data_IF_078818225696
#
_entry.id   IF_078818225696
#
_cell.length_a   1.000
_cell.length_b   1.000
_cell.length_c   1.000
_cell.angle_alpha   90.00
_cell.angle_beta   90.00
_cell.angle_gamma   90.00
#
_symmetry.space_group_name_H-M   'P 1'
#
loop_
_entity.id
_entity.type
_entity.pdbx_description
1 polymer ?
#
# COMPACT_ATOMS: atom_id res chain seq x y z
N UNK A 1 20.78 27.39 3.46
CA UNK A 1 21.05 26.55 4.51
C UNK A 1 22.29 25.13 3.99
N UNK A 2 21.79 24.86 3.32
CA UNK A 2 22.38 23.36 3.04
C UNK A 2 23.88 23.47 2.62
N UNK A 3 24.76 24.63 1.82
CA UNK A 3 25.72 25.70 1.77
C UNK A 3 26.41 25.79 3.40
N UNK A 4 25.34 26.32 3.90
CA UNK A 4 25.94 26.53 5.60
C UNK A 4 26.18 25.14 6.30
N UNK A 5 25.64 24.25 5.73
CA UNK A 5 25.82 23.13 6.90
C UNK A 5 27.02 22.07 5.96
N UNK A 6 26.88 22.08 4.90
CA UNK A 6 28.36 21.63 4.52
C UNK A 6 29.83 22.29 4.88
N UNK A 7 29.55 23.81 4.81
CA UNK A 7 31.05 24.20 5.28
C UNK A 7 30.93 24.29 6.59
N UNK A 8 29.87 23.72 8.07
CA UNK A 8 30.25 23.68 8.94
C UNK A 8 30.61 22.25 9.63
N UNK A 9 29.97 21.71 8.31
CA UNK A 9 30.67 19.95 8.73
C UNK A 9 31.87 19.87 8.48
N UNK A 10 32.26 20.66 7.12
CA UNK A 10 33.70 20.07 6.73
C UNK A 10 35.20 21.01 8.21
N UNK A 11 34.34 21.91 8.22
CA UNK A 11 35.06 22.36 9.41
C UNK A 11 34.94 22.28 10.66
N UNK A 12 34.06 21.30 10.99
CA UNK A 12 34.23 20.44 12.24
C UNK A 12 34.57 18.97 12.35
N UNK A 13 34.74 18.44 10.88
CA UNK A 13 35.45 17.28 10.64
C UNK A 13 34.27 16.15 10.99
N UNK A 14 33.01 16.74 10.80
CA UNK A 14 31.86 15.75 10.47
C UNK A 14 31.69 14.91 9.28
N UNK A 15 31.40 13.83 9.08
CA UNK A 15 31.18 12.99 8.11
C UNK A 15 30.11 13.68 7.09
N UNK A 16 30.54 14.13 5.64
CA UNK A 16 29.51 14.79 4.92
C UNK A 16 28.57 13.77 4.61
N UNK A 17 28.70 12.42 4.27
CA UNK A 17 27.07 11.74 4.57
C UNK A 17 25.83 12.01 5.19
N UNK A 18 26.38 12.98 6.37
CA UNK A 18 25.15 13.50 7.38
C UNK A 18 24.73 14.43 6.47
N UNK A 19 25.14 14.99 5.93
CA UNK A 19 24.94 16.29 5.36
C UNK A 19 23.75 15.98 3.61
N UNK A 20 24.82 14.83 3.14
CA UNK A 20 23.76 14.32 2.11
C UNK A 20 22.84 13.81 2.37
N UNK A 21 22.82 12.92 3.85
CA UNK A 21 20.91 12.15 4.18
C UNK A 21 20.13 13.49 4.52
N UNK A 22 20.93 14.66 5.12
CA UNK A 22 19.87 15.88 5.40
C UNK A 22 19.18 16.30 3.94
N UNK A 23 20.14 17.01 3.06
CA UNK A 23 19.61 17.20 1.78
C UNK A 23 18.32 15.92 1.19
N UNK A 24 18.65 15.34 0.88
CA UNK A 24 18.13 13.73 0.91
C UNK A 24 16.37 13.90 1.46
N UNK A 25 16.48 14.43 2.55
CA UNK A 25 15.07 14.28 3.45
C UNK A 25 14.71 15.84 3.02
N UNK A 26 15.34 17.20 2.59
CA UNK A 26 14.54 18.05 2.87
C UNK A 26 14.44 18.24 1.13
N UNK A 27 15.21 17.34 0.08
CA UNK A 27 14.57 17.46 -1.10
C UNK A 27 13.45 16.85 -0.91
N UNK A 28 13.61 15.44 -0.66
CA UNK A 28 11.66 14.97 -0.60
C UNK A 28 10.82 15.11 0.09
N UNK A 29 11.07 16.57 0.84
CA UNK A 29 9.64 17.25 1.03
C UNK A 29 9.90 18.15 0.41
N UNK A 30 10.46 18.85 -0.45
CA UNK A 30 10.40 19.65 -1.14
C UNK A 30 9.86 19.35 -2.57
N UNK A 31 9.80 18.22 -2.97
CA UNK A 31 9.20 17.15 -3.92
C UNK A 31 7.58 17.24 -3.33
N UNK A 32 7.30 16.71 -2.72
CA UNK A 32 6.34 16.23 -1.80
C UNK A 32 5.41 17.57 -1.90
N UNK A 33 5.68 19.01 -1.90
CA UNK A 33 4.70 20.01 -1.53
C UNK A 33 4.07 20.34 -0.23
N UNK A 34 3.55 21.45 -0.31
CA UNK A 34 2.43 21.79 1.27
C UNK A 34 1.86 20.70 1.33
N UNK A 35 2.00 20.21 2.57
CA UNK A 35 1.02 19.07 2.98
C UNK A 35 2.28 17.89 3.08
N UNK A 36 3.01 17.77 2.49
CA UNK A 36 3.72 16.26 2.38
C UNK A 36 3.57 15.22 2.13
N UNK A 37 3.95 14.32 2.63
CA UNK A 37 3.52 12.89 2.17
C UNK A 37 2.25 12.32 2.51
N UNK A 38 1.28 12.03 2.18
CA UNK A 38 -0.20 11.75 2.43
C UNK A 38 -0.05 11.36 4.06
N UNK A 39 -0.82 11.79 4.96
CA UNK A 39 -1.03 11.86 6.14
C UNK A 39 -1.19 10.19 6.62
N UNK A 40 -0.08 9.53 7.18
CA UNK A 40 -0.49 8.21 7.96
C UNK A 40 -0.57 8.46 9.00
N UNK A 41 -2.25 7.97 9.22
CA UNK A 41 -2.99 8.21 10.24
C UNK A 41 -2.97 6.51 11.07
N UNK A 42 -3.07 6.30 11.99
CA UNK A 42 -3.15 5.29 12.57
C UNK A 42 -4.48 4.13 12.16
N UNK A 43 -4.22 3.01 11.20
CA UNK A 43 -4.81 2.43 10.53
C UNK A 43 -4.71 2.47 8.93
N UNK A 44 -3.61 3.26 8.47
CA UNK A 44 -3.55 3.81 7.21
C UNK A 44 -2.36 2.77 6.52
N UNK A 45 -1.48 2.03 7.59
CA UNK A 45 -0.25 1.55 6.89
C UNK A 45 -0.28 -0.04 7.24
N UNK A 46 0.57 -0.90 6.83
CA UNK A 46 0.67 -2.41 7.49
C UNK A 46 1.31 -3.40 6.04
N UNK A 47 1.96 -4.06 7.06
CA UNK A 47 3.06 -5.01 6.51
C UNK A 47 2.69 -5.54 5.15
N UNK A 48 3.46 -6.02 4.59
CA UNK A 48 3.32 -6.81 3.13
C UNK A 48 2.32 -8.16 3.54
N UNK A 49 2.61 -8.83 4.68
CA UNK A 49 1.49 -10.02 5.54
C UNK A 49 0.00 -8.80 5.67
N UNK A 50 0.23 -7.86 5.55
CA UNK A 50 -1.43 -7.23 6.02
C UNK A 50 -1.60 -6.81 7.45
N UNK A 51 -0.46 -6.96 8.49
CA UNK A 51 -0.27 -6.65 9.69
C UNK A 51 -0.39 -5.42 10.05
N UNK A 52 -1.25 -4.93 11.09
CA UNK A 52 -1.68 -3.59 11.07
C UNK A 52 0.13 -2.92 11.90
N UNK A 53 0.76 -1.80 11.14
CA UNK A 53 1.43 -0.91 11.81
C UNK A 53 1.04 0.04 12.26
N UNK A 54 1.81 0.79 13.49
CA UNK A 54 1.64 2.38 13.31
C UNK A 54 3.16 2.85 13.41
N UNK A 55 3.00 3.63 12.56
CA UNK A 55 4.56 4.70 12.51
C UNK A 55 4.79 5.12 13.26
N UNK A 56 6.13 4.93 13.73
CA UNK A 56 6.79 5.85 15.00
C UNK A 56 8.01 6.01 15.08
N UNK A 57 9.07 6.72 15.70
CA UNK A 57 10.72 6.48 15.23
C UNK A 57 10.93 5.55 16.31
N UNK A 58 12.22 5.24 17.05
CA UNK A 58 12.71 4.40 17.97
C UNK A 58 12.49 5.41 19.02
N UNK A 59 13.28 4.92 19.93
CA UNK A 59 13.46 5.44 21.15
C UNK A 59 14.09 6.91 21.34
N UNK A 60 15.20 6.22 20.78
CA UNK A 60 16.55 8.00 20.41
C UNK A 60 15.91 8.62 19.84
N UNK A 61 15.30 8.35 18.96
CA UNK A 61 15.30 9.61 17.58
C UNK A 61 13.80 10.24 18.03
N UNK A 62 12.64 9.41 19.20
CA UNK A 62 11.51 10.23 19.59
C UNK A 62 11.91 11.20 20.80
N UNK A 63 12.94 10.30 21.37
CA UNK A 63 13.31 11.94 22.51
C UNK A 63 14.26 13.06 21.87
N UNK A 64 14.97 12.88 20.91
CA UNK A 64 15.75 14.00 19.84
C UNK A 64 14.41 14.79 19.36
N UNK A 65 13.82 14.02 18.26
CA UNK A 65 12.47 14.95 18.25
C UNK A 65 11.90 15.65 18.67
N UNK A 66 11.47 15.44 19.84
CA UNK A 66 10.55 15.45 21.00
C UNK A 66 11.84 17.34 21.51
N UNK A 67 13.07 16.55 22.01
CA UNK A 67 14.10 17.87 21.94
C UNK A 67 14.17 18.88 21.09
N UNK A 68 13.97 18.52 19.67
CA UNK A 68 14.32 19.84 18.92
C UNK A 68 13.09 20.50 18.40
N UNK A 69 11.82 20.06 18.66
CA UNK A 69 10.59 20.31 18.41
C UNK A 69 10.20 21.40 19.50
N UNK A 70 10.53 21.05 20.77
CA UNK A 70 10.31 21.75 22.28
C UNK A 70 11.14 22.87 22.62
N UNK A 71 12.62 22.86 21.95
CA UNK A 71 13.65 23.94 21.98
C UNK A 71 13.77 25.04 21.51
N UNK A 72 14.13 26.06 22.01
CA UNK A 72 14.58 27.53 21.70
C UNK A 72 14.66 27.64 20.49
N UNK A 73 15.40 26.78 20.31
CA UNK A 73 16.14 27.06 18.33
C UNK A 73 15.57 26.88 17.67
N UNK A 74 14.33 25.83 17.48
CA UNK A 74 13.05 25.97 16.94
C UNK A 74 12.72 27.00 16.88
N UNK A 75 12.82 28.23 17.55
CA UNK A 75 11.76 29.41 17.48
C UNK A 75 12.77 30.26 16.45
N UNK A 76 14.49 30.12 16.42
CA UNK A 76 14.98 31.07 15.50
C UNK A 76 16.00 30.06 14.19
N UNK A 77 16.02 29.30 14.18
CA UNK A 77 16.59 28.45 13.46
C UNK A 77 16.34 28.75 11.67
N UNK A 78 17.52 29.11 11.32
CA UNK A 78 17.36 29.36 9.83
C UNK A 78 16.41 27.89 8.67
N UNK A 79 16.71 26.90 9.70
CA UNK A 79 15.76 25.82 8.47
C UNK A 79 14.45 26.06 8.85
N UNK A 80 13.82 25.36 7.49
CA UNK A 80 12.23 25.75 7.00
C UNK A 80 11.80 25.22 8.33
N UNK A 81 10.72 25.67 8.99
CA UNK A 81 9.93 25.08 9.78
C UNK A 81 8.75 23.63 9.61
N UNK A 82 8.50 24.16 8.32
CA UNK A 82 7.63 23.25 7.18
C UNK A 82 8.25 21.68 7.38
N UNK A 83 9.76 21.78 6.98
CA UNK A 83 9.93 20.45 6.52
C UNK A 83 10.59 20.42 7.95
N UNK A 84 11.13 20.39 9.25
CA UNK A 84 11.19 20.26 10.70
C UNK A 84 9.77 19.84 11.34
N UNK A 85 9.05 19.99 10.93
CA UNK A 85 7.45 19.73 11.20
C UNK A 85 6.94 18.59 10.97
N UNK A 86 7.64 18.12 9.69
CA UNK A 86 7.15 16.97 8.98
C UNK A 86 8.46 16.06 9.50
N UNK A 87 9.62 16.28 8.92
CA UNK A 87 10.55 15.53 9.19
C UNK A 87 10.49 14.53 10.54
N UNK A 88 9.97 15.13 11.62
CA UNK A 88 10.14 15.04 13.27
C UNK A 88 9.02 14.80 13.45
N UNK A 89 7.68 14.08 12.44
CA UNK A 89 6.91 14.07 13.04
C UNK A 89 6.67 12.34 12.67
N UNK A 90 6.13 11.14 12.89
CA UNK A 90 6.48 9.87 12.63
C UNK A 90 5.02 9.93 11.73
N UNK A 91 4.19 10.36 11.55
CA UNK A 91 2.93 10.12 11.09
C UNK A 91 3.11 10.56 9.61
N UNK A 92 3.97 11.58 8.71
CA UNK A 92 4.56 12.35 8.24
C UNK A 92 5.93 11.64 7.49
N UNK A 93 6.68 11.27 8.26
CA UNK A 93 8.02 11.14 7.96
C UNK A 93 8.56 9.56 8.60
N UNK A 94 7.96 8.88 8.99
CA UNK A 94 8.22 7.62 9.90
C UNK A 94 9.95 7.19 9.24
N UNK A 95 10.16 6.95 7.82
CA UNK A 95 11.58 6.73 7.73
C UNK A 95 12.34 8.14 7.24
N UNK A 96 13.65 8.29 7.85
CA UNK A 96 14.44 9.89 7.53
C UNK A 96 16.05 9.14 7.54
N UNK A 97 16.61 10.15 6.48
CA UNK A 97 17.66 9.59 6.15
C UNK A 97 18.43 10.10 7.57
N UNK A 98 18.70 11.43 7.32
CA UNK A 98 19.08 11.96 8.64
C UNK A 98 19.64 11.44 10.01
N UNK A 99 20.52 11.36 10.87
CA UNK A 99 20.77 11.11 12.05
C UNK A 99 19.78 12.25 12.64
N UNK A 100 19.04 12.28 13.98
CA UNK A 100 18.17 13.34 14.75
C UNK A 100 19.13 13.72 15.41
N UNK A 101 20.70 13.33 15.96
CA UNK A 101 21.41 13.61 16.56
C UNK A 101 22.22 15.01 15.68
N UNK A 102 22.28 14.68 14.57
CA UNK A 102 23.37 15.78 13.91
C UNK A 102 22.43 16.59 13.44
N UNK A 103 20.85 16.19 12.63
CA UNK A 103 19.80 17.38 12.52
C UNK A 103 19.75 18.52 14.03
N UNK A 104 19.98 17.80 15.33
CA UNK A 104 19.63 18.65 16.57
C UNK A 104 20.78 19.61 16.42
N UNK A 105 21.89 19.11 16.50
CA UNK A 105 23.38 19.65 16.04
C UNK A 105 23.42 21.05 15.23
N UNK A 106 22.31 20.63 13.94
CA UNK A 106 22.46 22.17 12.93
C UNK A 106 21.20 23.03 13.80
N UNK A 107 20.15 22.27 13.80
CA UNK A 107 19.12 23.14 13.97
C UNK A 107 19.45 24.44 14.97
N UNK A 108 20.31 23.87 15.77
CA UNK A 108 21.07 24.76 17.36
C UNK A 108 22.11 25.92 16.67
N UNK A 109 22.95 25.02 16.03
CA UNK A 109 23.99 26.10 15.51
C UNK A 109 23.49 27.10 14.23
N UNK A 110 22.39 26.54 13.62
CA UNK A 110 22.03 28.03 12.62
C UNK A 110 20.61 28.48 13.13
N UNK A 111 20.68 28.67 15.27
CA UNK A 111 19.73 29.30 15.24
C UNK A 111 20.48 30.24 16.27
N UNK A 112 19.64 31.20 17.06
CA UNK A 112 20.19 31.79 18.46
C UNK A 112 20.58 31.31 19.31
N UNK A 113 20.85 30.21 19.52
CA UNK A 113 21.18 29.30 20.54
C UNK A 113 22.60 28.64 20.06
N UNK A 114 23.12 28.99 18.87
CA UNK A 114 24.50 28.54 18.43
C UNK A 114 25.56 28.47 19.85
N UNK A 115 26.41 28.08 19.91
CA UNK A 115 27.26 28.06 21.37
C UNK A 115 26.49 27.95 22.78
N UNK A 116 25.49 28.11 22.69
CA UNK A 116 24.26 27.54 23.72
C UNK A 116 24.72 26.65 24.91
N UNK A 117 24.59 26.13 26.20
CA UNK A 117 24.02 24.61 27.13
C UNK A 117 22.79 24.22 26.34
N UNK A 118 22.91 22.93 26.29
CA UNK A 118 21.79 22.34 25.57
C UNK A 118 21.21 22.33 26.75
N UNK A 119 19.94 22.50 26.33
CA UNK A 119 18.73 22.67 27.31
C UNK A 119 17.96 21.16 27.53
N UNK A 120 18.32 21.44 29.16
CA UNK A 120 17.89 20.18 29.82
C UNK A 120 15.56 19.95 29.39
N UNK A 121 15.42 19.26 28.05
CA UNK A 121 14.25 19.22 28.10
C UNK A 121 14.32 17.65 27.73
N UNK A 122 13.15 17.47 28.92
CA UNK A 122 13.41 16.31 28.98
C UNK A 122 11.49 15.71 28.33
N UNK A 123 11.68 15.09 27.83
CA UNK A 123 10.53 14.21 27.39
C UNK A 123 9.27 13.69 28.32
N UNK A 124 8.35 13.89 28.48
CA UNK A 124 7.40 13.41 29.25
C UNK A 124 7.11 11.83 29.59
N UNK A 125 7.03 11.07 30.15
CA UNK A 125 6.98 9.68 30.43
C UNK A 125 5.54 9.34 30.28
N UNK A 126 5.66 8.14 29.07
CA UNK A 126 4.00 8.27 28.72
C UNK A 126 4.02 6.36 28.84
N UNK A 127 3.57 5.72 29.72
CA UNK A 127 3.76 3.88 29.77
C UNK A 127 3.01 3.58 28.78
N UNK A 128 2.00 4.26 27.59
CA UNK A 128 1.78 3.43 26.25
C UNK A 128 2.64 3.87 25.32
N UNK A 129 3.19 4.96 25.95
CA UNK A 129 4.26 4.93 24.46
C UNK A 129 4.66 3.87 23.82
N UNK A 130 4.63 3.59 22.54
CA UNK A 130 5.62 2.79 22.13
C UNK A 130 6.80 3.11 20.86
N UNK A 131 7.42 2.43 20.48
CA UNK A 131 8.95 3.02 19.95
C UNK A 131 8.61 1.71 18.52
N UNK A 132 9.36 2.24 17.62
CA UNK A 132 9.55 1.46 16.58
C UNK A 132 11.02 0.71 16.91
N UNK A 133 11.35 -0.53 16.60
CA UNK A 133 12.84 -0.91 16.17
C UNK A 133 13.31 0.10 15.63
N UNK A 134 14.72 -0.11 15.77
CA UNK A 134 15.55 0.87 15.04
C UNK A 134 15.64 1.20 13.64
N UNK A 135 15.32 1.75 12.61
CA UNK A 135 15.69 2.19 11.41
C UNK A 135 14.01 1.14 10.94
N UNK A 136 13.08 0.95 11.42
CA UNK A 136 12.13 0.19 11.04
C UNK A 136 10.92 1.62 10.83
N UNK A 137 10.82 2.64 11.20
CA UNK A 137 9.92 3.54 11.23
C UNK A 137 8.34 3.24 11.67
N UNK A 138 8.15 2.13 12.07
CA UNK A 138 6.84 1.63 12.48
C UNK A 138 7.39 0.40 13.90
N UNK A 139 6.13 0.28 14.73
CA UNK A 139 5.82 -1.01 15.24
C UNK A 139 4.36 -1.73 14.58
N UNK A 140 4.68 -3.67 14.84
CA UNK A 140 3.52 -4.27 14.78
C UNK A 140 2.44 -3.72 15.96
N UNK A 141 0.99 -3.98 15.51
CA UNK A 141 0.18 -3.77 16.28
C UNK A 141 -0.27 -5.34 16.66
N UNK A 142 -0.01 -5.70 17.81
CA UNK A 142 -0.52 -7.28 17.98
C UNK A 142 -1.80 -7.25 18.72
N UNK A 143 -2.47 -6.28 19.63
CA UNK A 143 -3.29 -5.92 20.16
C UNK A 143 -4.04 -4.80 19.75
N UNK A 144 -5.04 -4.20 19.90
CA UNK A 144 -5.74 -3.03 20.30
C UNK A 144 -6.23 -3.03 20.92
N UNK A 145 -7.07 -2.59 22.42
CA UNK A 145 -7.76 -1.99 23.48
C UNK A 145 -8.12 -3.78 23.40
N UNK A 146 -7.05 -4.43 24.11
CA UNK A 146 -7.20 -6.06 24.77
C UNK A 146 -7.73 -7.18 23.65
N UNK A 147 -7.79 -6.48 22.36
CA UNK A 147 -8.46 -7.43 20.93
C UNK A 147 -7.64 -7.56 19.55
N UNK A 148 -7.47 -8.15 18.78
CA UNK A 148 -6.86 -8.13 17.76
C UNK A 148 -6.52 -6.97 17.43
N UNK A 149 -5.54 -6.48 16.45
CA UNK A 149 -6.17 -5.49 15.98
C UNK A 149 -6.84 -5.92 14.37
N UNK A 150 -7.60 -4.86 14.26
CA UNK A 150 -7.74 -5.16 12.38
C UNK A 150 -6.82 -5.57 11.77
N UNK A 151 -6.64 -6.48 10.93
CA UNK A 151 -6.08 -6.50 9.75
C UNK A 151 -6.33 -5.73 9.01
N UNK A 152 -5.88 -5.56 7.62
CA UNK A 152 -6.04 -4.63 6.71
C UNK A 152 -7.12 -5.21 6.59
N UNK A 153 -7.99 -4.11 5.64
CA UNK A 153 -9.41 -4.41 5.08
C UNK A 153 -8.99 -5.48 3.74
N UNK A 154 -8.27 -6.03 3.85
CA UNK A 154 -7.93 -7.52 2.72
C UNK A 154 -7.28 -8.19 3.31
N UNK A 155 -7.11 -8.52 4.69
CA UNK A 155 -6.87 -9.84 5.56
C UNK A 155 -7.98 -10.09 6.46
N UNK A 156 -9.22 -9.46 6.54
CA UNK A 156 -10.18 -9.59 7.27
C UNK A 156 -11.21 -10.59 7.00
N UNK A 157 -10.73 -11.69 5.64
CA UNK A 157 -10.90 -12.77 5.29
C UNK A 157 -10.37 -14.21 6.17
N UNK A 158 -9.96 -14.02 7.58
CA UNK A 158 -9.74 -15.42 8.31
C UNK A 158 -10.94 -15.95 9.09
N UNK A 159 -11.89 -16.31 8.42
CA UNK A 159 -12.54 -17.79 9.21
C UNK A 159 -13.44 -16.76 9.36
N UNK A 160 -14.54 -16.64 8.75
CA UNK A 160 -16.17 -16.70 9.02
C UNK A 160 -16.25 -17.36 7.40
N UNK A 161 -16.66 -18.07 7.11
CA UNK A 161 -17.57 -19.10 6.09
C UNK A 161 -17.83 -18.63 4.65
N UNK A 162 -17.04 -17.77 3.78
CA UNK A 162 -17.48 -17.27 3.22
C UNK A 162 -17.38 -17.47 1.79
N UNK A 163 -18.76 -18.19 1.33
CA UNK A 163 -19.40 -18.23 -0.05
C UNK A 163 -19.36 -17.02 -0.54
N UNK A 164 -18.62 -15.94 -0.84
CA UNK A 164 -19.04 -14.50 -1.52
C UNK A 164 -18.29 -15.11 -3.03
N UNK A 165 -19.56 -14.90 -3.59
CA UNK A 165 -19.63 -15.26 -5.20
C UNK A 165 -19.44 -14.28 -5.85
N UNK A 166 -18.20 -13.94 -6.12
CA UNK A 166 -17.57 -12.46 -6.46
C UNK A 166 -18.41 -12.48 -8.06
N UNK A 167 -18.99 -13.39 -8.94
CA UNK A 167 -19.58 -13.57 -10.19
C UNK A 167 -20.95 -12.78 -10.11
N UNK A 168 -21.61 -12.98 -8.91
CA UNK A 168 -22.34 -11.17 -8.70
C UNK A 168 -22.03 -10.06 -8.85
N UNK A 169 -20.92 -9.40 -8.57
CA UNK A 169 -20.10 -8.40 -9.30
C UNK A 169 -19.98 -7.74 -10.42
N UNK A 170 -19.68 -9.02 -11.61
CA UNK A 170 -20.23 -8.60 -12.76
C UNK A 170 -21.07 -7.98 -13.21
N UNK A 171 -20.65 -6.98 -14.07
CA UNK A 171 -21.88 -6.43 -15.04
C UNK A 171 -22.58 -7.28 -15.41
N UNK A 172 -23.88 -6.32 -16.45
CA UNK A 172 -24.38 -6.98 -17.27
C UNK A 172 -23.49 -7.33 -18.71
N UNK A 173 -23.16 -6.64 -19.23
CA UNK A 173 -21.97 -6.15 -20.35
C UNK A 173 -21.03 -7.78 -19.70
N UNK A 174 -20.30 -7.36 -18.81
CA UNK A 174 -19.02 -8.81 -18.42
C UNK A 174 -19.34 -10.18 -18.59
N UNK A 175 -20.80 -9.82 -18.11
CA UNK A 175 -21.65 -11.64 -18.18
C UNK A 175 -21.37 -12.11 -19.90
N UNK A 176 -22.18 -10.95 -20.41
CA UNK A 176 -22.52 -11.31 -21.81
C UNK A 176 -21.49 -11.85 -22.89
N UNK A 177 -20.35 -10.95 -22.26
CA UNK A 177 -19.16 -11.15 -23.41
C UNK A 177 -18.27 -12.34 -22.53
N UNK A 178 -18.36 -12.99 -21.48
CA UNK A 178 -18.15 -13.99 -20.79
C UNK A 178 -18.52 -15.32 -21.56
N UNK A 179 -19.99 -15.20 -21.58
CA UNK A 179 -20.48 -16.07 -22.30
C UNK A 179 -20.64 -16.47 -23.59
N UNK A 180 -20.00 -15.47 -24.28
CA UNK A 180 -20.16 -15.64 -25.50
C UNK A 180 -18.39 -16.09 -25.64
N UNK A 181 -17.44 -15.55 -25.32
CA UNK A 181 -16.43 -16.51 -24.92
C UNK A 181 -16.22 -18.29 -24.88
N UNK A 182 -17.32 -18.18 -23.78
CA UNK A 182 -17.52 -20.07 -23.28
C UNK A 182 -17.93 -20.60 -24.41
N UNK A 183 -18.87 -20.30 -25.25
CA UNK A 183 -19.83 -20.85 -26.44
C UNK A 183 -18.52 -20.79 -27.67
N UNK A 184 -17.96 -20.01 -27.90
CA UNK A 184 -16.76 -19.95 -28.86
C UNK A 184 -15.76 -20.72 -28.48
N UNK A 185 -14.92 -21.25 -27.12
CA UNK A 185 -14.22 -21.96 -26.58
C UNK A 185 -14.64 -23.47 -26.84
N UNK A 186 -16.27 -23.70 -26.74
CA UNK A 186 -16.58 -24.80 -26.69
C UNK A 186 -16.98 -25.73 -28.19
N UNK A 187 -17.35 -24.38 -29.12
CA UNK A 187 -17.52 -24.69 -30.45
C UNK A 187 -16.34 -25.20 -30.87
N UNK A 188 -15.22 -24.52 -30.37
CA UNK A 188 -13.92 -25.00 -31.23
C UNK A 188 -13.01 -26.22 -29.97
N UNK A 189 -13.80 -26.91 -29.28
CA UNK A 189 -13.27 -28.05 -28.43
C UNK A 189 -12.25 -27.78 -27.86
N UNK A 190 -11.72 -26.58 -27.02
CA UNK A 190 -11.23 -26.17 -26.61
C UNK A 190 -11.76 -26.02 -24.92
N UNK A 191 -10.44 -25.83 -24.19
CA UNK A 191 -11.11 -25.90 -22.53
C UNK A 191 -11.21 -24.29 -22.11
N UNK A 192 -11.85 -24.86 -20.89
CA UNK A 192 -12.50 -23.56 -20.22
C UNK A 192 -12.06 -23.06 -18.83
N UNK A 193 -10.98 -24.14 -18.94
CA UNK A 193 -10.20 -23.61 -17.59
C UNK A 193 -9.55 -22.41 -16.80
N UNK A 194 -9.18 -21.92 -17.95
CA UNK A 194 -8.53 -20.92 -17.97
C UNK A 194 -9.48 -19.49 -18.30
N UNK A 195 -10.50 -19.72 -19.13
CA UNK A 195 -11.64 -18.57 -19.13
C UNK A 195 -12.91 -18.44 -17.25
N UNK A 196 -12.67 -19.16 -16.81
CA UNK A 196 -13.53 -20.02 -15.70
C UNK A 196 -12.47 -19.26 -14.21
N UNK A 197 -10.86 -18.87 -14.48
CA UNK A 197 -10.08 -18.49 -13.57
C UNK A 197 -10.40 -17.03 -14.26
N UNK A 198 -10.30 -16.16 -15.53
CA UNK A 198 -10.70 -15.17 -15.82
C UNK A 198 -11.42 -14.45 -15.63
N UNK A 199 -12.36 -15.07 -15.32
CA UNK A 199 -14.51 -14.96 -14.71
C UNK A 199 -14.16 -14.64 -13.78
N UNK A 200 -13.63 -15.39 -12.29
CA UNK A 200 -13.63 -15.62 -10.79
C UNK A 200 -12.46 -14.01 -10.79
N UNK A 201 -11.72 -14.09 -11.25
CA UNK A 201 -10.54 -13.07 -11.29
C UNK A 201 -11.24 -11.58 -11.73
N UNK A 202 -11.90 -11.48 -12.48
CA UNK A 202 -13.11 -9.97 -12.99
C UNK A 202 -14.04 -10.05 -11.87
N UNK A 203 -14.93 -11.09 -11.61
CA UNK A 203 -15.37 -10.96 -10.54
C UNK A 203 -14.87 -9.94 -9.38
N UNK A 204 -13.87 -10.63 -9.05
CA UNK A 204 -12.86 -10.24 -7.94
C UNK A 204 -12.72 -8.79 -8.15
N UNK A 205 -12.40 -8.53 -9.22
CA UNK A 205 -11.32 -6.66 -9.62
C UNK A 205 -13.00 -5.87 -9.49
N UNK A 206 -14.23 -6.48 -9.83
CA UNK A 206 -15.50 -5.91 -10.28
C UNK A 206 -15.88 -5.52 -8.46
N UNK A 207 -15.70 -6.54 -7.70
CA UNK A 207 -16.10 -6.41 -6.43
C UNK A 207 -15.59 -5.74 -5.47
N UNK A 208 -14.14 -5.61 -6.31
CA UNK A 208 -13.54 -4.68 -5.36
C UNK A 208 -13.68 -3.08 -6.01
N UNK A 209 -13.45 -2.93 -6.97
CA UNK A 209 -14.66 -1.70 -7.73
C UNK A 209 -15.69 -1.37 -6.89
N UNK A 210 -16.58 -2.27 -6.42
CA UNK A 210 -17.95 -2.13 -5.87
C UNK A 210 -18.12 -2.10 -4.61
N UNK A 211 -17.33 -2.53 -3.30
CA UNK A 211 -17.18 -3.06 -2.04
C UNK A 211 -15.92 -2.30 -1.25
N UNK A 212 -14.38 -1.93 -2.40
CA UNK A 212 -13.21 -1.34 -1.94
C UNK A 212 -12.63 -2.74 -1.35
N UNK A 213 -13.48 -4.07 -1.45
CA UNK A 213 -12.48 -5.49 -0.94
C UNK A 213 -12.42 -6.60 -1.88
N UNK A 214 -11.03 -6.79 -1.58
CA UNK A 214 -10.08 -7.90 -2.47
C UNK A 214 -11.24 -9.28 -2.29
N UNK A 215 -11.06 -10.16 -3.57
CA UNK A 215 -11.38 -11.54 -3.38
C UNK A 215 -10.28 -12.37 -2.84
N UNK A 216 -11.14 -13.70 -1.63
CA UNK A 216 -10.24 -14.37 -1.60
C UNK A 216 -8.81 -14.97 -2.76
N UNK A 217 -7.66 -14.45 -2.71
CA UNK A 217 -6.42 -15.47 -3.57
C UNK A 217 -7.10 -16.39 -4.04
N UNK A 218 -7.34 -16.11 -5.76
CA UNK A 218 -6.38 -17.91 -6.17
C UNK A 218 -6.02 -17.29 -8.06
N UNK A 219 -5.14 -16.14 -7.57
CA UNK A 219 -4.43 -15.64 -8.91
C UNK A 219 -2.93 -16.13 -9.05
N UNK A 220 -2.85 -16.63 -10.32
CA UNK A 220 -1.73 -16.81 -11.08
C UNK A 220 -0.99 -15.79 -11.87
N UNK A 221 0.38 -15.56 -12.23
CA UNK A 221 0.66 -14.53 -13.02
C UNK A 221 -0.08 -14.43 -14.29
N UNK A 222 -0.43 -15.47 -15.05
CA UNK A 222 -1.06 -15.62 -16.29
C UNK A 222 -2.47 -14.70 -15.89
N UNK A 223 -3.32 -15.17 -15.07
CA UNK A 223 -4.67 -14.26 -14.77
C UNK A 223 -4.35 -12.92 -14.70
N UNK A 224 -3.56 -12.61 -13.93
CA UNK A 224 -2.96 -10.89 -14.37
C UNK A 224 -3.17 -10.37 -16.07
N UNK A 225 -2.80 -10.82 -16.52
CA UNK A 225 -2.37 -10.73 -18.02
C UNK A 225 -3.90 -10.99 -18.99
N UNK A 226 -4.25 -12.38 -18.64
CA UNK A 226 -5.74 -12.02 -19.11
C UNK A 226 -6.51 -11.10 -18.64
N UNK A 227 -6.79 -10.66 -17.64
CA UNK A 227 -7.75 -9.48 -16.73
C UNK A 227 -7.04 -8.48 -17.95
N UNK A 228 -6.10 -8.29 -17.67
CA UNK A 228 -5.56 -7.01 -18.15
C UNK A 228 -5.68 -6.57 -19.80
N UNK A 229 -6.04 -7.67 -20.44
CA UNK A 229 -5.97 -8.24 -21.60
C UNK A 229 -7.88 -7.53 -22.02
N UNK A 230 -8.26 -8.15 -21.26
CA UNK A 230 -9.88 -8.27 -21.60
C UNK A 230 -10.49 -6.55 -21.07
N UNK A 231 -9.67 -5.90 -19.94
CA UNK A 231 -9.87 -4.64 -19.64
C UNK A 231 -9.86 -3.16 -21.05
N UNK A 232 -8.93 -4.01 -21.72
CA UNK A 232 -8.85 -3.13 -23.12
C UNK A 232 -9.95 -2.83 -23.94
N UNK A 233 -9.60 -2.02 -24.97
CA UNK A 233 -11.38 -1.29 -26.17
C UNK A 233 -11.35 -2.83 -26.89
N UNK A 234 -10.74 -3.54 -27.21
CA UNK A 234 -10.75 -5.02 -28.18
C UNK A 234 -10.48 -6.13 -27.33
N UNK A 235 -10.87 -6.49 -26.43
CA UNK A 235 -11.20 -7.38 -25.12
C UNK A 235 -11.35 -8.87 -25.40
N UNK A 236 -12.38 -8.96 -26.91
CA UNK A 236 -12.47 -10.70 -27.15
C UNK A 236 -11.36 -11.10 -27.84
N UNK A 237 -10.74 -10.19 -28.75
CA UNK A 237 -10.03 -11.22 -29.29
C UNK A 237 -8.63 -10.79 -28.98
N UNK A 238 -8.18 -9.76 -28.09
CA UNK A 238 -7.26 -9.77 -26.91
C UNK A 238 -7.17 -11.24 -26.41
N UNK A 239 -7.91 -11.03 -25.43
CA UNK A 239 -8.50 -12.25 -24.66
C UNK A 239 -8.29 -13.51 -25.14
N UNK A 240 -8.72 -13.73 -26.46
CA UNK A 240 -8.32 -15.01 -27.47
C UNK A 240 -7.22 -14.77 -27.54
N UNK A 241 -6.52 -14.28 -27.87
CA UNK A 241 -4.90 -13.92 -28.44
C UNK A 241 -3.80 -14.28 -27.09
N UNK A 242 -4.36 -14.14 -25.65
CA UNK A 242 -3.43 -14.57 -24.57
C UNK A 242 -3.79 -16.23 -24.23
N UNK A 243 -4.99 -16.84 -24.65
CA UNK A 243 -5.06 -18.29 -24.62
C UNK A 243 -4.78 -19.32 -25.17
N UNK A 244 -4.35 -18.56 -26.26
CA UNK A 244 -3.58 -19.79 -27.76
C UNK A 244 -2.15 -20.22 -27.33
N UNK A 245 -1.84 -21.33 -28.18
CA UNK A 245 -2.49 -22.47 -28.47
C UNK A 245 -2.05 -23.59 -27.22
N UNK A 246 -1.56 -23.72 -26.62
CA UNK A 246 -1.10 -24.51 -25.63
C UNK A 246 -1.96 -25.30 -24.42
N UNK A 247 -3.37 -24.92 -24.95
CA UNK A 247 -4.69 -25.33 -24.40
C UNK A 247 -5.42 -26.02 -25.13
N UNK A 248 -5.17 -26.68 -26.70
CA UNK A 248 -5.53 -27.54 -27.33
C UNK A 248 -5.18 -29.37 -26.34
N UNK A 249 -6.37 -29.48 -25.97
CA UNK A 249 -6.40 -31.31 -25.36
C UNK A 249 -5.70 -32.05 -26.59
N UNK A 250 -5.01 -32.26 -25.98
CA UNK A 250 -4.10 -33.57 -26.86
C UNK A 250 -4.82 -34.65 -27.11
N UNK A 251 -5.80 -34.92 -26.42
CA UNK A 251 -7.10 -36.25 -26.76
C UNK A 251 -7.97 -35.76 -27.05
N UNK A 252 -9.34 -35.57 -27.96
CA UNK A 252 -10.32 -35.54 -27.96
C UNK A 252 -11.24 -36.45 -27.05
N UNK A 253 -11.30 -35.92 -26.66
CA UNK A 253 -12.57 -35.63 -25.34
C UNK A 253 -13.82 -35.18 -25.62
N UNK A 254 -15.11 -34.81 -25.52
CA UNK A 254 -15.91 -33.51 -25.56
C UNK A 254 -15.53 -33.07 -23.72
N UNK A 255 -16.01 -31.71 -24.02
CA UNK A 255 -15.81 -31.40 -22.70
C UNK A 255 -17.41 -31.64 -22.68
N UNK A 256 -17.87 -32.71 -21.99
CA UNK A 256 -19.20 -32.88 -21.56
C UNK A 256 -19.70 -32.30 -20.20
N UNK A 257 -19.43 -31.78 -19.38
CA UNK A 257 -19.51 -31.19 -17.99
C UNK A 257 -18.89 -29.88 -18.42
N UNK A 258 -20.34 -28.89 -17.71
CA UNK A 258 -20.44 -27.32 -17.59
C UNK A 258 -19.35 -27.58 -16.52
N UNK A 259 -18.89 -25.87 -16.25
CA UNK A 259 -18.06 -25.77 -15.24
C UNK A 259 -19.25 -24.76 -14.28
N UNK A 260 -18.86 -25.23 -13.13
CA UNK A 260 -19.55 -24.54 -12.03
C UNK A 260 -19.57 -22.87 -11.92
N UNK A 261 -18.84 -22.22 -12.97
CA UNK A 261 -18.34 -20.52 -12.96
C UNK A 261 -19.51 -20.77 -14.41
N UNK A 262 -19.57 -21.14 -15.44
CA UNK A 262 -20.89 -21.33 -16.38
C UNK A 262 -22.05 -21.43 -16.06
N UNK A 263 -22.27 -22.65 -15.19
CA UNK A 263 -23.66 -22.37 -14.04
C UNK A 263 -24.37 -21.32 -13.77
N UNK A 264 -23.26 -20.85 -13.19
CA UNK A 264 -23.84 -19.49 -12.21
C UNK A 264 -24.10 -18.68 -13.44
N UNK A 265 -23.45 -17.87 -14.33
CA UNK A 265 -23.13 -17.43 -15.19
C UNK A 265 -24.61 -17.09 -16.35
N UNK A 266 -24.86 -18.66 -16.67
CA UNK A 266 -26.27 -18.65 -17.12
C UNK A 266 -27.00 -18.67 -16.03
N UNK A 267 -27.43 -19.51 -14.68
CA UNK A 267 -28.75 -18.90 -14.29
C UNK A 267 -28.76 -17.32 -13.85
N UNK A 268 -27.50 -16.19 -13.79
CA UNK A 268 -27.73 -15.07 -13.07
C UNK A 268 -28.47 -14.67 -14.65
N UNK A 269 -28.08 -14.70 -16.21
CA UNK A 269 -28.38 -14.03 -17.25
C UNK A 269 -29.92 -14.89 -17.56
N UNK A 270 -30.21 -16.12 -16.66
CA UNK A 270 -31.63 -16.21 -17.16
C UNK A 270 -32.56 -15.54 -15.72
N UNK A 271 -32.36 -15.40 -14.53
CA UNK A 271 -32.79 -14.34 -13.55
C UNK A 271 -33.09 -13.45 -13.87
N UNK A 272 -32.34 -12.59 -14.60
CA UNK A 272 -32.48 -11.31 -15.53
C UNK A 272 -33.55 -10.99 -16.65
N UNK A 273 -33.38 -12.27 -17.34
CA UNK A 273 -34.44 -12.30 -18.72
C UNK A 273 -36.03 -12.77 -18.00
N UNK A 274 -36.34 -13.20 -16.69
CA UNK A 274 -37.49 -13.41 -16.13
C UNK A 274 -37.56 -12.53 -15.33
N UNK A 275 -37.14 -11.43 -14.38
CA UNK A 275 -37.20 -10.10 -14.01
C UNK A 275 -37.50 -8.84 -15.35
N UNK A 276 -37.87 -9.24 -16.07
CA UNK A 276 -38.87 -8.20 -17.31
C UNK A 276 -40.05 -8.19 -18.21
N UNK A 277 -41.04 -9.17 -17.36
CA UNK A 277 -42.03 -9.48 -17.73
C UNK A 277 -43.11 -8.88 -16.66
#
# INVERSE_FOLDING_TARGET
>A
MLEKAYTYAEDNNIDLEQVDLLAFDMAGYRMAGPGGHIPNKPGNSYTLDGKWIINAFDERDTKIAYQIKNGKAMLSTEFDRGFLNEALDPEKAPTHGVDFAFLAKMVKEFSDQAGQPDENLQMPDDPNRRYAEPGRGSYLVETLNGKKPPTHPDNLGKNADGSGDVLNYLTKQDRKKLLQAYQMLMSLGMSTDQLDQTATSLGAVRMREATGQSAPASSTSATHKATRAYSSQNGLTSLLDTLSPANRQKNRQPVTQMSKVLEKLLMAEKAEQTGRA
#
